data_IF_987425297464
#
_entry.id   IF_987425297464
#
_cell.length_a   1.000
_cell.length_b   1.000
_cell.length_c   1.000
_cell.angle_alpha   90.00
_cell.angle_beta   90.00
_cell.angle_gamma   90.00
#
_symmetry.space_group_name_H-M   'P 1'
#
loop_
_entity.id
_entity.type
_entity.pdbx_description
1 polymer ?
#
# COMPACT_ATOMS: atom_id res chain seq x y z
N UNK A 1 -42.22 -19.97 32.70
CA UNK A 1 -42.56 -19.21 31.22
C UNK A 1 -41.32 -18.15 30.93
N UNK A 2 -41.16 -18.52 29.55
CA UNK A 2 -40.46 -17.59 28.77
C UNK A 2 -39.26 -17.50 29.17
N UNK A 3 -37.89 -17.70 28.74
CA UNK A 3 -37.08 -18.16 27.49
C UNK A 3 -37.05 -16.94 26.51
N UNK A 4 -35.93 -16.81 26.41
CA UNK A 4 -34.92 -16.59 25.15
C UNK A 4 -33.37 -15.79 24.81
N UNK A 5 -32.89 -16.14 24.83
CA UNK A 5 -31.33 -15.56 24.42
C UNK A 5 -31.42 -15.43 23.16
N UNK A 6 -30.88 -14.51 22.04
CA UNK A 6 -30.56 -14.94 21.03
C UNK A 6 -29.16 -14.97 20.53
N UNK A 7 -28.46 -16.06 20.50
CA UNK A 7 -27.04 -16.01 19.83
C UNK A 7 -27.03 -15.88 18.53
N UNK A 8 -26.19 -15.43 17.54
CA UNK A 8 -26.14 -15.07 16.36
C UNK A 8 -24.64 -15.94 15.97
N UNK A 9 -24.84 -16.72 15.19
CA UNK A 9 -23.42 -17.34 14.91
C UNK A 9 -23.93 -17.70 12.75
N UNK A 10 -23.27 -18.15 11.97
CA UNK A 10 -23.86 -17.76 10.77
C UNK A 10 -23.59 -18.93 9.84
N UNK A 11 -24.64 -18.91 9.01
CA UNK A 11 -25.43 -19.57 8.17
C UNK A 11 -24.64 -20.16 6.71
N UNK A 12 -23.66 -21.16 6.94
CA UNK A 12 -23.08 -21.04 5.29
C UNK A 12 -24.15 -21.57 4.56
N UNK A 13 -24.28 -20.62 3.43
CA UNK A 13 -25.12 -21.08 2.23
C UNK A 13 -24.00 -21.04 0.84
N UNK A 14 -23.22 -22.36 0.67
CA UNK A 14 -23.32 -23.25 -0.58
C UNK A 14 -24.72 -23.25 -1.32
N UNK A 15 -24.25 -22.61 -2.76
CA UNK A 15 -25.50 -23.16 -3.75
C UNK A 15 -24.40 -23.30 -4.62
N UNK A 16 -24.78 -24.70 -5.41
CA UNK A 16 -23.96 -24.79 -6.17
C UNK A 16 -24.65 -24.64 -7.88
N UNK A 17 -24.16 -24.83 -9.26
CA UNK A 17 -24.71 -25.13 -10.16
C UNK A 17 -25.53 -24.08 -11.36
N UNK A 18 -24.78 -23.01 -11.91
CA UNK A 18 -24.88 -22.82 -13.46
C UNK A 18 -23.52 -22.93 -14.29
N UNK A 19 -23.73 -23.87 -15.29
CA UNK A 19 -23.27 -24.08 -16.00
C UNK A 19 -22.86 -23.36 -17.25
N UNK A 20 -21.78 -22.64 -17.71
CA UNK A 20 -21.88 -21.50 -18.93
C UNK A 20 -20.42 -22.03 -19.70
N UNK A 21 -20.15 -23.43 -20.24
CA UNK A 21 -19.41 -23.53 -21.29
C UNK A 21 -19.61 -22.04 -22.37
N UNK A 22 -18.78 -21.57 -22.63
CA UNK A 22 -18.72 -20.80 -23.83
C UNK A 22 -17.56 -20.60 -24.57
N UNK A 23 -17.90 -21.62 -25.51
CA UNK A 23 -16.20 -22.68 -26.21
C UNK A 23 -16.53 -21.25 -27.44
N UNK A 24 -14.54 -20.96 -27.66
CA UNK A 24 -14.37 -20.83 -28.76
C UNK A 24 -15.31 -20.03 -29.98
N UNK A 25 -14.32 -18.71 -30.38
CA UNK A 25 -13.99 -18.66 -31.89
C UNK A 25 -12.93 -18.09 -32.12
N UNK A 26 -11.86 -18.84 -32.97
CA UNK A 26 -10.63 -18.09 -34.12
C UNK A 26 -11.32 -17.12 -35.28
N UNK A 27 -11.34 -16.52 -35.04
CA UNK A 27 -11.23 -15.84 -36.95
C UNK A 27 -10.23 -15.33 -37.60
N UNK A 28 -9.73 -16.09 -38.27
CA UNK A 28 -9.18 -15.80 -39.58
C UNK A 28 -9.95 -15.12 -40.61
N UNK A 29 -8.97 -14.90 -41.70
CA UNK A 29 -9.58 -13.70 -42.77
C UNK A 29 -9.82 -12.19 -42.32
N UNK A 30 -9.96 -11.22 -43.13
CA UNK A 30 -8.79 -11.38 -44.51
C UNK A 30 -8.04 -10.45 -44.60
N UNK A 31 -7.00 -10.39 -46.26
CA UNK A 31 -6.59 -9.49 -46.54
C UNK A 31 -6.84 -8.32 -47.06
N UNK A 32 -6.21 -7.31 -47.03
CA UNK A 32 -5.78 -6.11 -48.19
C UNK A 32 -5.00 -5.24 -47.31
N UNK A 33 -3.74 -4.79 -47.31
CA UNK A 33 -3.15 -4.82 -48.51
C UNK A 33 -2.21 -2.89 -48.51
N UNK A 34 -1.76 -2.48 -47.62
CA UNK A 34 -0.89 -0.94 -47.90
C UNK A 34 0.01 -0.87 -47.32
N UNK A 35 1.70 -1.13 -47.16
CA UNK A 35 2.44 -0.81 -48.01
C UNK A 35 3.55 -1.41 -48.29
N UNK A 36 4.07 -1.51 -49.55
CA UNK A 36 5.42 -2.34 -49.84
C UNK A 36 7.04 -1.24 -49.54
N UNK A 37 7.82 -1.97 -48.71
CA UNK A 37 8.99 -1.54 -49.51
C UNK A 37 9.89 -3.30 -49.54
N UNK A 38 10.44 -3.03 -50.35
CA UNK A 38 10.68 -4.47 -50.76
C UNK A 38 12.29 -4.86 -50.24
N UNK A 39 12.60 -5.90 -49.79
CA UNK A 39 13.53 -7.03 -50.05
C UNK A 39 13.98 -8.62 -50.07
N UNK A 40 13.90 -8.84 -51.23
CA UNK A 40 14.23 -10.30 -51.70
C UNK A 40 15.55 -10.73 -51.12
N UNK A 41 15.27 -12.17 -50.72
CA UNK A 41 15.99 -13.17 -50.87
C UNK A 41 15.63 -14.03 -49.51
N UNK A 42 15.93 -15.71 -49.60
CA UNK A 42 16.14 -16.54 -50.06
C UNK A 42 15.63 -17.94 -49.39
N UNK A 43 14.76 -18.70 -50.76
CA UNK A 43 14.72 -20.73 -50.76
C UNK A 43 14.91 -21.01 -49.24
N UNK A 44 13.63 -22.39 -49.30
CA UNK A 44 13.36 -23.53 -48.21
C UNK A 44 14.45 -24.06 -47.92
N UNK A 45 14.20 -24.71 -46.66
CA UNK A 45 14.08 -26.20 -46.29
C UNK A 45 15.88 -26.42 -46.19
N UNK A 46 16.30 -27.28 -45.06
CA UNK A 46 15.81 -28.57 -43.97
C UNK A 46 15.94 -28.71 -42.72
N UNK A 47 14.87 -29.58 -42.67
CA UNK A 47 14.89 -30.13 -41.39
C UNK A 47 16.16 -30.79 -40.50
N UNK A 48 16.46 -30.06 -39.54
CA UNK A 48 17.54 -30.24 -38.65
C UNK A 48 17.21 -29.90 -37.44
N UNK A 49 17.07 -31.50 -36.41
CA UNK A 49 16.96 -31.12 -34.85
C UNK A 49 18.14 -30.43 -34.56
N UNK A 50 18.05 -29.53 -33.95
CA UNK A 50 19.17 -28.49 -33.43
C UNK A 50 18.62 -28.96 -31.35
N UNK A 51 19.25 -28.83 -30.64
CA UNK A 51 19.26 -29.02 -29.46
C UNK A 51 18.85 -27.42 -28.95
N UNK A 52 17.79 -27.27 -28.65
CA UNK A 52 17.46 -26.01 -28.01
C UNK A 52 17.74 -25.72 -26.74
N UNK A 53 19.04 -25.61 -26.96
CA UNK A 53 19.72 -25.20 -25.53
C UNK A 53 18.81 -23.77 -25.12
N UNK A 54 17.51 -24.25 -23.93
CA UNK A 54 16.98 -23.27 -23.64
C UNK A 54 17.56 -22.58 -23.00
N UNK A 55 18.50 -21.73 -22.62
CA UNK A 55 19.29 -20.85 -21.95
C UNK A 55 18.22 -20.53 -20.92
N UNK A 56 18.49 -20.99 -19.65
CA UNK A 56 17.58 -20.20 -18.75
C UNK A 56 17.72 -18.68 -18.95
N UNK A 57 16.36 -18.02 -19.55
CA UNK A 57 16.33 -16.94 -19.21
C UNK A 57 15.84 -16.35 -17.92
N UNK A 58 16.86 -16.34 -17.35
CA UNK A 58 16.76 -15.38 -16.01
C UNK A 58 15.83 -13.80 -16.26
N UNK A 59 14.62 -13.99 -15.84
CA UNK A 59 14.30 -12.48 -16.39
C UNK A 59 14.67 -11.12 -15.41
N UNK A 60 15.07 -10.54 -15.66
CA UNK A 60 15.27 -8.99 -15.02
C UNK A 60 14.68 -9.16 -13.64
N UNK A 61 15.79 -8.82 -12.49
CA UNK A 61 14.79 -8.59 -11.23
C UNK A 61 13.86 -7.31 -11.25
N UNK A 62 12.55 -7.58 -11.11
CA UNK A 62 11.77 -6.61 -11.09
C UNK A 62 11.77 -5.84 -9.67
N UNK A 63 12.02 -4.41 -9.51
CA UNK A 63 12.03 -3.70 -8.12
C UNK A 63 10.77 -2.81 -7.81
N UNK A 64 9.93 -3.90 -8.56
CA UNK A 64 8.54 -2.94 -8.40
C UNK A 64 7.69 -3.61 -7.46
N UNK A 65 8.13 -4.46 -6.73
CA UNK A 65 7.61 -5.37 -5.46
C UNK A 65 8.29 -4.34 -4.08
N UNK A 66 9.82 -3.83 -4.16
CA UNK A 66 10.67 -3.03 -3.37
C UNK A 66 9.92 -1.56 -3.15
N UNK A 67 9.79 -1.13 -4.80
CA UNK A 67 9.12 0.24 -4.70
C UNK A 67 7.65 0.28 -3.63
N UNK A 68 6.80 -0.57 -4.21
CA UNK A 68 5.61 -0.42 -3.62
C UNK A 68 5.54 -0.79 -2.10
N UNK A 69 6.60 -1.71 -1.48
CA UNK A 69 6.71 -2.00 -0.27
C UNK A 69 7.17 -0.66 0.48
N UNK A 70 8.43 -0.04 0.18
CA UNK A 70 8.43 1.20 0.80
C UNK A 70 7.49 2.12 0.60
N UNK A 71 6.48 2.54 -0.70
CA UNK A 71 5.34 3.46 -0.10
C UNK A 71 4.30 2.82 0.99
N UNK A 72 4.42 1.09 0.90
CA UNK A 72 3.23 0.80 2.15
C UNK A 72 3.94 1.04 3.39
N UNK A 73 5.19 0.68 3.35
CA UNK A 73 5.68 0.88 4.99
C UNK A 73 6.14 2.20 5.43
N UNK A 74 6.20 3.67 4.68
CA UNK A 74 6.23 4.70 4.71
C UNK A 74 4.64 4.88 5.16
N UNK A 75 4.54 5.05 4.34
CA UNK A 75 2.68 5.56 5.26
C UNK A 75 1.73 4.77 6.68
N UNK A 76 2.45 3.44 6.42
CA UNK A 76 2.41 2.42 7.45
C UNK A 76 3.30 3.00 9.12
N UNK A 77 4.40 4.04 8.47
CA UNK A 77 5.33 4.65 9.46
C UNK A 77 4.69 5.44 10.15
N UNK A 78 3.85 6.70 8.91
CA UNK A 78 3.53 7.86 9.60
C UNK A 78 2.34 7.87 10.53
N UNK A 79 1.53 6.16 10.89
CA UNK A 79 0.53 6.52 11.23
C UNK A 79 0.62 6.81 13.13
N UNK A 80 2.33 6.91 13.21
CA UNK A 80 2.72 7.48 14.92
C UNK A 80 2.03 8.91 15.10
N UNK A 81 2.31 10.03 13.95
CA UNK A 81 1.78 11.12 14.11
C UNK A 81 0.57 11.65 14.51
N UNK A 82 -0.36 10.58 14.78
CA UNK A 82 -1.42 10.68 15.26
C UNK A 82 -1.09 10.53 16.78
N UNK A 83 -0.37 9.70 17.21
CA UNK A 83 0.07 9.87 19.12
C UNK A 83 0.48 11.60 19.55
N UNK A 84 1.54 11.68 18.24
CA UNK A 84 2.00 13.37 18.44
C UNK A 84 0.47 14.11 18.68
N UNK A 85 0.32 14.04 17.74
CA UNK A 85 -1.41 14.86 18.01
C UNK A 85 -2.31 14.90 18.76
N UNK A 86 -2.83 13.22 19.17
CA UNK A 86 -3.12 13.36 20.82
C UNK A 86 -2.63 13.71 21.70
N UNK A 87 -1.12 13.63 21.84
CA UNK A 87 -0.19 14.32 23.37
C UNK A 87 -0.29 15.55 23.03
N UNK A 88 -0.78 16.31 22.04
CA UNK A 88 -0.50 17.91 22.19
C UNK A 88 -1.60 18.52 22.23
N UNK A 89 -2.66 17.40 22.04
CA UNK A 89 -4.13 17.78 22.50
C UNK A 89 -4.58 17.86 24.06
N UNK A 90 -3.82 16.36 24.50
CA UNK A 90 -3.84 16.68 25.95
C UNK A 90 -3.08 17.41 26.60
N UNK A 91 -1.91 17.53 26.03
CA UNK A 91 -0.87 18.97 27.00
C UNK A 91 -1.40 20.15 27.07
N UNK A 92 -2.10 20.58 26.27
CA UNK A 92 -3.42 22.04 26.03
C UNK A 92 -4.46 22.13 26.50
N UNK A 93 -5.12 20.81 26.55
CA UNK A 93 -6.31 20.94 27.08
C UNK A 93 -5.91 20.74 28.88
N UNK A 94 -5.33 20.29 29.48
CA UNK A 94 -5.02 19.86 30.57
C UNK A 94 -4.13 21.64 31.16
N UNK A 95 -3.18 22.14 30.17
CA UNK A 95 -2.90 24.15 30.49
C UNK A 95 -4.20 24.27 30.41
N UNK A 96 -5.31 24.32 29.78
CA UNK A 96 -6.66 25.16 30.05
C UNK A 96 -6.98 24.90 31.02
N UNK A 97 -7.34 23.95 31.48
CA UNK A 97 -7.92 23.18 33.06
C UNK A 97 -6.48 23.88 33.94
N UNK A 98 -5.78 23.70 34.09
CA UNK A 98 -5.14 24.54 34.96
C UNK A 98 -5.09 25.95 34.81
N UNK A 99 -4.91 26.53 34.22
CA UNK A 99 -4.92 28.21 33.87
C UNK A 99 -6.57 28.61 34.46
N UNK A 100 -7.77 27.65 34.09
CA UNK A 100 -9.21 28.25 34.62
C UNK A 100 -8.82 27.80 36.29
N UNK A 101 -8.11 26.75 36.58
CA UNK A 101 -7.75 27.06 38.14
C UNK A 101 -6.99 27.96 39.04
N UNK A 102 -5.77 28.68 38.25
CA UNK A 102 -4.99 29.06 39.15
C UNK A 102 -4.29 30.38 38.00
N UNK A 103 -5.00 31.17 37.59
CA UNK A 103 -4.10 32.09 36.76
C UNK A 103 -3.23 32.63 36.64
N UNK A 104 -2.95 33.10 38.43
CA UNK A 104 -1.84 33.66 38.88
C UNK A 104 0.06 32.91 37.95
N UNK A 105 -0.20 31.43 37.82
CA UNK A 105 0.70 30.54 37.62
C UNK A 105 0.93 30.76 36.09
N UNK A 106 0.02 31.28 35.16
CA UNK A 106 0.21 31.15 33.96
C UNK A 106 1.52 31.13 33.23
N UNK A 107 2.30 31.54 33.62
CA UNK A 107 3.81 31.65 33.11
C UNK A 107 4.32 30.83 33.35
N UNK A 108 4.63 29.66 34.22
CA UNK A 108 5.15 28.79 34.87
C UNK A 108 4.12 27.84 34.02
N UNK A 109 3.45 27.61 34.19
CA UNK A 109 2.12 26.34 33.39
C UNK A 109 2.15 26.61 31.94
N UNK A 110 2.17 27.68 31.10
CA UNK A 110 2.70 27.90 29.80
C UNK A 110 3.71 27.40 29.21
N UNK A 111 5.18 27.69 30.24
CA UNK A 111 6.35 27.05 30.25
C UNK A 111 6.58 25.37 30.26
N UNK A 112 5.38 24.80 30.71
CA UNK A 112 5.86 24.09 31.23
C UNK A 112 4.98 22.95 29.77
N UNK A 113 3.95 23.91 29.27
CA UNK A 113 3.56 23.18 28.47
C UNK A 113 4.26 22.99 27.17
N UNK A 114 4.81 24.43 26.65
CA UNK A 114 5.71 24.45 25.79
C UNK A 114 6.82 23.26 25.58
N UNK A 115 7.10 23.52 26.84
CA UNK A 115 7.81 21.34 26.92
C UNK A 115 7.59 20.32 26.93
N UNK A 116 6.20 20.21 27.19
CA UNK A 116 5.61 19.08 26.88
C UNK A 116 5.05 18.93 25.17
N UNK A 117 4.60 20.14 24.69
CA UNK A 117 4.90 20.30 23.17
C UNK A 117 5.66 20.15 22.69
N UNK A 118 7.00 20.32 22.86
CA UNK A 118 8.00 20.31 22.55
C UNK A 118 8.38 18.88 22.44
N UNK A 119 8.29 18.03 23.55
CA UNK A 119 8.55 16.91 23.57
C UNK A 119 7.68 15.78 22.81
N UNK A 120 6.01 16.38 22.80
CA UNK A 120 5.53 15.28 21.75
C UNK A 120 5.69 15.76 20.40
N UNK A 121 5.82 16.88 20.13
CA UNK A 121 6.77 17.24 18.93
C UNK A 121 7.62 16.45 18.11
N UNK A 122 8.26 16.40 18.86
CA UNK A 122 10.08 15.74 18.93
C UNK A 122 9.74 14.24 18.43
N UNK A 123 8.69 13.60 19.69
CA UNK A 123 8.19 12.40 18.69
C UNK A 123 7.51 11.95 17.10
N UNK A 124 6.52 13.11 17.28
CA UNK A 124 6.13 13.24 15.96
C UNK A 124 6.83 13.11 14.59
N UNK A 125 8.11 14.39 15.30
CA UNK A 125 9.12 14.07 14.10
C UNK A 125 9.59 13.01 13.89
N UNK A 126 9.78 12.69 14.64
CA UNK A 126 11.10 10.85 14.78
C UNK A 126 10.31 10.00 14.02
N UNK A 127 8.66 9.90 13.88
CA UNK A 127 7.76 9.27 13.53
C UNK A 127 8.17 9.38 11.71
N UNK A 128 8.16 10.83 11.40
CA UNK A 128 8.02 11.31 10.28
C UNK A 128 9.47 11.18 9.65
N UNK A 129 10.49 11.23 10.39
CA UNK A 129 11.96 10.91 9.89
C UNK A 129 12.20 9.47 9.54
N UNK A 130 12.09 8.34 10.04
CA UNK A 130 11.74 7.27 9.66
C UNK A 130 10.92 6.92 8.68
N UNK A 131 9.69 7.57 8.52
CA UNK A 131 8.53 7.54 7.20
C UNK A 131 9.67 7.80 5.89
N UNK A 132 10.14 8.72 5.83
CA UNK A 132 11.40 9.30 5.14
C UNK A 132 12.56 8.89 4.31
N UNK A 133 12.82 7.90 6.02
CA UNK A 133 14.19 7.15 5.64
C UNK A 133 13.84 6.13 4.97
N UNK A 134 12.32 5.44 5.12
CA UNK A 134 11.87 4.36 4.21
C UNK A 134 11.56 4.45 2.78
N UNK A 135 11.43 6.31 2.15
CA UNK A 135 10.57 6.49 1.10
C UNK A 135 11.66 6.99 0.21
N UNK A 136 12.82 7.76 0.72
CA UNK A 136 13.95 8.22 0.59
C UNK A 136 15.15 7.38 0.62
N UNK A 137 15.68 6.95 1.60
CA UNK A 137 16.91 6.52 1.41
C UNK A 137 17.31 5.24 1.42
N UNK A 138 16.52 4.22 1.84
CA UNK A 138 16.56 2.56 2.00
C UNK A 138 15.37 2.53 0.66
#
# INVERSE_FOLDING_TARGET
MFACTRFIAPVARSAIVASSKTYLRPLSSAVINQSQSLQESQRQTPVCLSPVIRNFQTSALSRDIDSAAKFIGAGAATVGVAGSGAGIGSVFGSLIIGYARNPSLKQQLFSYAILGFALSEAMGLFCLMMAFLLLFAF
#
